data_IF_870386515564
#
_entry.id   IF_870386515564
#
_cell.length_a   1.000
_cell.length_b   1.000
_cell.length_c   1.000
_cell.angle_alpha   90.00
_cell.angle_beta   90.00
_cell.angle_gamma   90.00
#
_symmetry.space_group_name_H-M   'P 1'
#
loop_
_entity.id
_entity.type
_entity.pdbx_description
1 polymer ?
#
# COMPACT_ATOMS: atom_id res chain seq x y z
N UNK A 1 22.68 -15.15 5.44
CA UNK A 1 22.30 -15.98 7.12
C UNK A 1 21.18 -16.94 6.86
N UNK A 2 21.62 -18.41 6.48
CA UNK A 2 20.79 -19.37 6.23
C UNK A 2 20.05 -19.67 7.65
N UNK A 3 18.17 -19.60 7.50
CA UNK A 3 17.61 -20.17 9.35
C UNK A 3 17.72 -21.40 9.11
N UNK A 4 18.32 -22.02 10.52
CA UNK A 4 18.75 -23.58 10.51
C UNK A 4 17.38 -23.77 11.43
N UNK A 5 16.17 -23.21 12.19
CA UNK A 5 15.26 -23.71 12.87
C UNK A 5 14.05 -22.98 12.12
N UNK A 6 12.77 -23.43 12.47
CA UNK A 6 11.13 -22.76 12.29
C UNK A 6 10.89 -21.14 12.80
N UNK A 7 11.65 -20.90 13.92
CA UNK A 7 11.72 -20.01 14.32
C UNK A 7 12.55 -19.09 13.92
N UNK A 8 13.24 -19.42 13.25
CA UNK A 8 14.88 -18.52 12.88
C UNK A 8 13.85 -18.04 11.40
N UNK A 9 13.47 -19.09 10.74
CA UNK A 9 12.91 -18.83 9.47
C UNK A 9 11.32 -17.85 9.74
N UNK A 10 10.44 -18.35 10.49
CA UNK A 10 9.31 -17.42 10.37
C UNK A 10 9.23 -16.27 10.99
N UNK A 11 9.84 -16.02 12.20
CA UNK A 11 10.16 -15.09 13.27
C UNK A 11 11.11 -14.37 13.62
N UNK A 12 12.29 -14.76 12.28
CA UNK A 12 13.77 -14.12 12.77
C UNK A 12 14.30 -14.35 14.20
N UNK A 13 13.79 -15.73 14.70
CA UNK A 13 14.27 -15.77 16.31
C UNK A 13 14.03 -14.36 17.09
N UNK A 14 13.01 -13.53 16.65
CA UNK A 14 12.50 -12.50 17.96
C UNK A 14 13.58 -11.71 17.55
N UNK A 15 14.73 -11.18 16.89
CA UNK A 15 15.81 -10.49 16.98
C UNK A 15 16.07 -9.70 16.16
N UNK A 16 14.85 -9.00 15.70
CA UNK A 16 15.40 -7.90 14.51
C UNK A 16 15.11 -6.79 15.64
N UNK A 17 16.15 -5.91 15.01
CA UNK A 17 16.32 -4.56 15.70
C UNK A 17 15.07 -3.56 15.47
N UNK A 18 15.28 -2.62 16.47
CA UNK A 18 13.70 -1.52 16.20
C UNK A 18 14.14 -1.06 14.62
N UNK A 19 14.55 -0.46 14.59
CA UNK A 19 15.00 0.54 13.37
C UNK A 19 14.96 -0.56 11.96
N UNK A 20 15.26 -1.63 11.88
CA UNK A 20 15.08 -2.65 11.11
C UNK A 20 13.15 -3.10 10.91
N UNK A 21 12.68 -3.06 12.02
CA UNK A 21 11.38 -3.53 12.44
C UNK A 21 10.44 -2.27 11.53
N UNK A 22 10.44 -1.14 12.20
CA UNK A 22 10.29 0.22 11.98
C UNK A 22 9.76 0.13 10.28
N UNK A 23 10.90 -0.11 9.65
CA UNK A 23 11.64 0.54 7.99
C UNK A 23 10.89 -0.62 7.43
N UNK A 24 11.39 -1.86 7.86
CA UNK A 24 10.45 -3.27 6.82
C UNK A 24 9.04 -3.07 7.32
N UNK A 25 8.30 -3.04 8.16
CA UNK A 25 6.61 -3.02 8.49
C UNK A 25 6.07 -1.76 8.02
N UNK A 26 6.89 -0.58 7.68
CA UNK A 26 6.39 0.68 6.53
C UNK A 26 6.63 -0.24 5.47
N UNK A 27 7.82 -0.64 4.65
CA UNK A 27 7.91 -1.07 3.39
C UNK A 27 6.69 -1.78 3.13
N UNK A 28 6.57 -2.66 4.06
CA UNK A 28 5.39 -3.67 3.48
C UNK A 28 4.01 -3.41 4.03
N UNK A 29 3.73 -2.65 4.82
CA UNK A 29 2.45 -1.39 4.80
C UNK A 29 2.31 -0.99 3.67
N UNK A 30 3.02 -0.06 2.84
CA UNK A 30 2.90 0.82 1.79
C UNK A 30 4.14 -0.24 0.56
N UNK A 31 3.03 -1.00 -0.03
CA UNK A 31 3.25 -1.69 -1.10
C UNK A 31 3.50 -1.45 -2.62
N UNK A 32 3.89 -2.22 -3.33
CA UNK A 32 3.61 -1.69 -4.74
C UNK A 32 3.02 -0.83 -5.15
N UNK A 33 1.60 -1.20 -4.44
CA UNK A 33 -0.09 -0.06 -4.80
C UNK A 33 0.18 1.11 -4.72
N UNK A 34 0.76 1.32 -3.46
CA UNK A 34 1.07 2.68 -2.78
C UNK A 34 1.75 3.84 -3.93
N UNK A 35 3.08 3.02 -4.69
CA UNK A 35 3.50 3.60 -5.99
C UNK A 35 2.98 3.99 -7.21
N UNK A 36 2.09 2.52 -7.61
CA UNK A 36 1.87 2.40 -9.11
C UNK A 36 0.47 3.08 -8.96
N UNK A 37 -0.64 2.48 -7.61
CA UNK A 37 -2.02 2.63 -8.26
C UNK A 37 -2.71 4.11 -7.21
N UNK A 38 -1.72 4.40 -6.29
CA UNK A 38 -2.23 5.08 -5.53
C UNK A 38 -1.94 6.64 -6.09
N UNK A 39 -0.54 6.83 -6.81
CA UNK A 39 -0.76 8.45 -7.65
C UNK A 39 -1.54 8.36 -8.55
N UNK A 40 -1.59 7.41 -9.47
CA UNK A 40 -2.78 7.17 -10.55
C UNK A 40 -3.85 6.97 -10.58
N UNK A 41 -4.13 7.34 -9.59
CA UNK A 41 -6.04 7.39 -8.61
C UNK A 41 -6.04 8.38 -8.53
N UNK A 42 -4.76 9.58 -7.40
CA UNK A 42 -4.29 11.02 -7.48
C UNK A 42 -4.69 11.71 -8.73
N UNK A 43 -3.71 10.92 -9.50
CA UNK A 43 -3.65 11.58 -11.02
C UNK A 43 -4.80 12.01 -11.40
N UNK A 44 -5.67 10.48 -11.84
CA UNK A 44 -6.64 10.43 -12.25
C UNK A 44 -8.19 11.40 -11.81
N UNK A 45 -8.29 11.14 -10.27
CA UNK A 45 -9.62 11.29 -9.50
C UNK A 45 -9.86 12.65 -8.83
N UNK A 46 -7.94 12.96 -8.33
CA UNK A 46 -8.05 14.24 -7.90
C UNK A 46 -7.90 14.15 -6.36
N UNK A 47 -8.17 15.67 -5.64
CA UNK A 47 -8.28 15.44 -4.32
C UNK A 47 -9.13 14.89 -3.54
N UNK A 48 -10.09 14.56 -4.17
CA UNK A 48 -11.25 13.51 -3.03
C UNK A 48 -10.77 12.19 -3.13
N UNK A 49 -9.84 11.49 -4.13
CA UNK A 49 -8.77 10.29 -4.03
C UNK A 49 -7.88 10.22 -2.86
N UNK A 50 -7.14 11.63 -2.79
CA UNK A 50 -5.90 11.69 -2.10
C UNK A 50 -5.99 12.34 -1.02
N UNK A 51 -7.61 12.20 -0.50
CA UNK A 51 -7.80 11.81 1.08
C UNK A 51 -8.14 10.36 1.88
N UNK A 52 -7.43 9.36 0.94
CA UNK A 52 -7.46 7.68 0.90
C UNK A 52 -6.15 7.88 1.88
N UNK A 53 -5.09 8.80 1.35
CA UNK A 53 -4.21 8.89 2.28
C UNK A 53 -3.68 8.26 3.74
N UNK A 54 -4.78 9.32 4.19
CA UNK A 54 -4.75 8.90 5.45
C UNK A 54 -4.57 7.40 6.28
N UNK A 55 -4.67 6.60 5.01
CA UNK A 55 -4.22 5.44 5.64
C UNK A 55 -2.98 5.07 6.03
N UNK A 56 -2.16 6.00 5.74
CA UNK A 56 -0.78 6.53 6.31
C UNK A 56 -0.45 6.31 7.96
N UNK A 57 -1.75 7.02 8.03
CA UNK A 57 -1.08 7.08 9.80
C UNK A 57 -2.50 6.09 10.56
N UNK A 58 -3.48 5.53 9.92
CA UNK A 58 -4.32 4.79 10.88
C UNK A 58 -3.76 3.55 10.53
N UNK A 59 -2.99 3.04 9.65
CA UNK A 59 -2.19 1.29 9.87
C UNK A 59 -1.22 1.58 10.57
N UNK A 60 -0.47 2.02 10.49
CA UNK A 60 0.55 2.46 11.78
C UNK A 60 0.15 2.76 13.40
N UNK A 61 -0.81 3.59 13.65
CA UNK A 61 -1.50 3.63 14.63
C UNK A 61 -2.24 2.31 15.23
N UNK A 62 -3.15 2.28 14.30
CA UNK A 62 -3.55 0.75 14.94
C UNK A 62 -2.86 -0.33 15.09
N UNK A 63 -2.12 -0.53 14.57
CA UNK A 63 -0.59 -1.61 14.70
C UNK A 63 -0.01 -1.16 15.80
N UNK A 64 0.14 -0.02 16.55
CA UNK A 64 1.07 0.28 18.00
C UNK A 64 0.07 -0.24 18.64
N UNK A 65 -1.55 -0.18 18.92
CA UNK A 65 -2.45 -0.32 19.48
C UNK A 65 -2.75 -1.39 19.89
N UNK A 66 -2.57 -2.56 18.56
CA UNK A 66 -3.18 -3.72 18.96
C UNK A 66 -1.74 -4.77 18.62
N UNK A 67 -1.06 -4.61 17.94
CA UNK A 67 0.14 -5.57 17.61
C UNK A 67 1.01 -5.46 19.19
N UNK A 68 1.39 -4.72 19.42
CA UNK A 68 1.80 -4.90 21.28
C UNK A 68 1.64 -6.00 22.18
N UNK A 69 0.36 -6.09 22.19
CA UNK A 69 -0.61 -7.07 23.05
C UNK A 69 -0.38 -8.25 22.11
N UNK A 70 -0.37 -8.65 21.08
CA UNK A 70 -0.26 -10.03 20.54
C UNK A 70 1.51 -10.40 20.33
N UNK A 71 1.98 -9.42 20.15
CA UNK A 71 3.28 -9.64 20.30
C UNK A 71 4.13 -10.34 21.38
N UNK A 72 3.36 -9.71 22.95
CA UNK A 72 3.47 -10.46 24.21
C UNK A 72 2.77 -11.23 24.35
N UNK A 73 1.96 -11.70 23.71
CA UNK A 73 1.28 -12.70 24.23
C UNK A 73 1.94 -14.43 23.19
N UNK A 74 2.25 -13.74 22.12
CA UNK A 74 3.36 -14.59 21.12
C UNK A 74 4.43 -14.98 22.14
N UNK A 75 5.12 -13.70 22.31
CA UNK A 75 6.02 -14.07 23.03
C UNK A 75 6.59 -15.03 23.97
N UNK A 76 4.96 -14.62 25.46
CA UNK A 76 4.73 -15.93 26.40
C UNK A 76 4.53 -17.23 26.30
N UNK A 77 3.70 -17.32 25.09
CA UNK A 77 3.26 -18.13 24.69
C UNK A 77 3.90 -19.39 23.76
N UNK A 78 4.87 -18.70 22.73
CA UNK A 78 5.65 -19.45 21.80
C UNK A 78 4.88 -19.45 20.59
N UNK A 79 3.58 -18.64 20.45
CA UNK A 79 2.81 -18.86 18.74
C UNK A 79 3.97 -17.77 18.05
N UNK A 80 3.91 -18.73 16.63
CA UNK A 80 4.34 -18.51 15.47
C UNK A 80 3.50 -17.81 14.75
N UNK A 81 1.97 -18.23 14.67
CA UNK A 81 1.11 -17.83 14.13
C UNK A 81 -0.02 -17.01 14.86
N UNK A 82 -0.63 -16.23 13.52
CA UNK A 82 -1.87 -15.70 14.46
C UNK A 82 -2.95 -16.80 14.70
N UNK A 83 -3.35 -17.74 13.90
CA UNK A 83 -3.77 -18.82 13.53
C UNK A 83 -3.46 -19.66 15.10
N UNK A 84 -2.30 -20.00 15.50
CA UNK A 84 -1.81 -20.82 16.37
C UNK A 84 -2.53 -19.98 17.79
N UNK A 85 -2.33 -18.47 18.75
CA UNK A 85 -2.77 -17.89 19.16
C UNK A 85 -4.58 -17.55 19.03
N UNK A 86 -5.27 -17.72 17.97
CA UNK A 86 -6.68 -17.57 18.00
C UNK A 86 -6.95 -19.41 18.57
N UNK A 87 -6.65 -20.05 17.92
CA UNK A 87 -7.04 -21.40 18.65
C UNK A 87 -6.57 -21.66 19.98
N UNK A 88 -5.97 -21.79 20.64
CA UNK A 88 -5.51 -21.74 21.78
C UNK A 88 -6.35 -20.57 22.48
N UNK A 89 -6.93 -19.65 22.09
CA UNK A 89 -7.90 -18.35 22.61
C UNK A 89 -9.58 -19.37 22.83
N UNK A 90 -9.70 -19.80 21.53
CA UNK A 90 -10.96 -20.17 21.32
C UNK A 90 -11.12 -21.24 21.47
N UNK A 91 -10.38 -22.41 21.66
CA UNK A 91 -10.36 -23.80 22.28
C UNK A 91 -10.66 -24.28 20.86
N UNK A 92 -10.19 -24.66 19.70
CA UNK A 92 -10.70 -24.84 18.38
C UNK A 92 -9.56 -24.62 17.61
N UNK A 93 -10.01 -25.59 16.73
CA UNK A 93 -8.90 -25.62 15.51
C UNK A 93 -9.27 -24.94 14.22
N UNK A 94 -10.83 -25.44 14.08
CA UNK A 94 -11.57 -24.58 12.65
C UNK A 94 -11.39 -22.87 12.90
N UNK A 95 -10.95 -22.16 13.71
CA UNK A 95 -10.36 -20.96 13.67
C UNK A 95 -9.12 -20.95 13.40
N UNK A 96 -8.21 -21.81 13.43
CA UNK A 96 -7.00 -21.82 12.48
C UNK A 96 -6.96 -22.07 11.22
N UNK A 97 -7.67 -23.13 10.91
CA UNK A 97 -8.23 -23.48 9.33
C UNK A 97 -8.61 -22.47 8.75
N UNK A 98 -9.73 -21.42 9.32
CA UNK A 98 -10.58 -20.25 8.63
C UNK A 98 -9.63 -18.99 8.61
N UNK A 99 -8.87 -18.93 9.22
CA UNK A 99 -7.39 -17.84 9.56
C UNK A 99 -6.40 -17.82 8.43
N UNK A 100 -6.22 -19.60 8.07
CA UNK A 100 -5.02 -19.75 6.99
C UNK A 100 -5.70 -19.81 6.05
N UNK A 101 -6.89 -20.04 5.55
CA UNK A 101 -8.47 -20.22 4.16
C UNK A 101 -7.72 -18.59 3.94
N UNK A 102 -8.44 -17.98 4.51
CA UNK A 102 -8.64 -16.47 4.53
C UNK A 102 -6.89 -15.61 4.05
N UNK A 103 -6.14 -16.06 4.82
CA UNK A 103 -4.97 -15.17 4.48
C UNK A 103 -4.52 -15.59 3.25
N UNK A 104 -4.82 -17.19 2.90
CA UNK A 104 -4.46 -17.86 1.41
C UNK A 104 -5.47 -16.71 0.29
N UNK A 105 -6.39 -16.81 0.31
CA UNK A 105 -7.58 -15.84 -0.60
C UNK A 105 -7.01 -14.91 -0.83
N UNK A 106 -6.81 -13.99 -0.10
CA UNK A 106 -6.43 -12.69 -0.24
C UNK A 106 -4.67 -12.60 -0.63
N UNK A 107 -4.10 -13.38 0.10
CA UNK A 107 -2.59 -13.26 -0.23
C UNK A 107 -1.98 -13.25 -1.97
N UNK A 108 -2.72 -14.92 -1.52
CA UNK A 108 -2.39 -15.55 -3.56
C UNK A 108 -2.91 -14.38 -4.74
N UNK A 109 -3.74 -13.82 -4.40
CA UNK A 109 -4.25 -12.65 -5.70
C UNK A 109 -3.45 -11.67 -5.57
N UNK A 110 -3.48 -10.79 -4.15
CA UNK A 110 -2.92 -9.80 -4.38
C UNK A 110 -1.04 -9.84 -4.59
N UNK A 111 -0.62 -10.95 -4.46
CA UNK A 111 0.92 -11.65 -4.60
C UNK A 111 0.96 -11.08 -6.17
N UNK A 112 -0.22 -12.14 -7.19
CA UNK A 112 -0.24 -11.92 -8.57
C UNK A 112 -0.15 -10.56 -8.85
N UNK A 113 -1.02 -9.11 -8.26
CA UNK A 113 -1.34 -8.16 -9.23
C UNK A 113 0.34 -7.52 -8.95
N UNK A 114 0.92 -7.56 -7.44
CA UNK A 114 1.72 -7.29 -7.04
C UNK A 114 3.41 -7.16 -8.43
N UNK A 115 3.63 -8.55 -8.53
CA UNK A 115 4.00 -9.24 -9.65
C UNK A 115 4.05 -8.68 -11.14
N UNK A 116 2.48 -8.83 -10.91
CA UNK A 116 2.63 -8.60 -12.70
C UNK A 116 2.78 -6.97 -12.83
N UNK A 117 2.17 -5.91 -11.80
CA UNK A 117 2.86 -4.28 -11.51
C UNK A 117 3.86 -4.07 -12.04
N UNK A 118 4.92 -4.70 -11.01
CA UNK A 118 6.21 -5.16 -11.44
C UNK A 118 6.78 -5.13 -12.79
N UNK A 119 6.51 -5.92 -13.32
CA UNK A 119 6.56 -6.46 -14.43
C UNK A 119 6.36 -5.60 -15.61
N UNK A 120 5.10 -4.66 -15.39
CA UNK A 120 5.10 -3.85 -16.00
C UNK A 120 5.87 -2.57 -15.85
N UNK A 121 6.34 -2.25 -14.63
CA UNK A 121 7.40 -0.89 -14.51
C UNK A 121 8.53 -1.24 -15.02
N UNK A 122 8.81 -2.35 -15.25
CA UNK A 122 10.17 -2.77 -16.09
C UNK A 122 9.72 -2.35 -17.66
N UNK A 123 8.40 -3.44 -17.90
CA UNK A 123 8.77 -2.68 -19.80
C UNK A 123 8.38 -1.29 -19.73
N UNK A 124 7.68 -0.32 -18.83
CA UNK A 124 7.69 0.96 -19.33
C UNK A 124 9.21 1.62 -19.15
N UNK A 125 9.87 1.12 -17.70
CA UNK A 125 11.20 1.49 -17.83
C UNK A 125 12.70 1.35 -18.77
N UNK A 126 12.19 0.20 -19.64
CA UNK A 126 12.85 -0.27 -20.85
C UNK A 126 12.07 0.19 -21.94
N UNK A 127 11.22 1.37 -21.87
CA UNK A 127 10.96 1.46 -23.41
C UNK A 127 10.83 0.77 -24.41
N UNK A 128 9.73 -0.29 -23.65
CA UNK A 128 9.64 -1.85 -23.96
C UNK A 128 10.59 -2.97 -24.42
N UNK A 129 11.34 -2.57 -24.34
CA UNK A 129 12.83 -3.49 -24.44
C UNK A 129 12.73 -5.14 -23.22
N UNK A 130 12.41 -5.10 -22.33
CA UNK A 130 11.60 -6.19 -21.48
C UNK A 130 10.34 -5.99 -21.85
N UNK A 131 9.80 -7.28 -21.83
CA UNK A 131 8.40 -7.49 -21.92
C UNK A 131 7.99 -8.01 -20.77
N UNK A 132 6.30 -7.50 -19.84
CA UNK A 132 5.89 -7.73 -19.27
C UNK A 132 6.05 -8.99 -18.51
N UNK A 133 5.60 -10.02 -19.32
CA UNK A 133 5.95 -11.51 -18.77
C UNK A 133 7.43 -11.31 -18.25
N UNK A 134 8.30 -11.31 -19.04
CA UNK A 134 9.87 -11.60 -18.61
C UNK A 134 10.47 -10.61 -17.36
N UNK A 135 9.57 -9.71 -17.00
CA UNK A 135 10.24 -8.69 -16.06
C UNK A 135 9.66 -9.29 -14.80
N UNK A 136 7.72 -10.08 -14.90
CA UNK A 136 7.46 -10.47 -13.81
C UNK A 136 8.04 -11.52 -13.17
N UNK A 137 8.54 -12.96 -14.23
CA UNK A 137 8.63 -13.61 -13.80
C UNK A 137 10.51 -13.91 -13.13
N UNK A 138 10.78 -12.95 -13.98
CA UNK A 138 12.58 -12.96 -13.70
C UNK A 138 12.70 -12.39 -11.49
N UNK A 139 11.45 -11.00 -11.75
CA UNK A 139 11.48 -10.60 -10.49
C UNK A 139 10.77 -11.47 -9.45
N UNK A 140 10.06 -12.68 -9.84
CA UNK A 140 9.17 -13.28 -9.07
C UNK A 140 10.39 -14.67 -8.40
N UNK A 141 10.88 -15.02 -9.68
CA UNK A 141 12.02 -16.19 -9.31
C UNK A 141 13.18 -15.29 -8.37
N UNK A 142 13.64 -14.06 -8.16
CA UNK A 142 14.45 -13.33 -7.79
C UNK A 142 13.88 -13.33 -6.19
N UNK A 143 12.63 -12.84 -5.87
CA UNK A 143 11.94 -13.13 -4.75
C UNK A 143 12.06 -14.28 -4.08
N UNK A 144 11.36 -15.08 -4.72
CA UNK A 144 11.58 -16.70 -4.42
C UNK A 144 12.48 -16.92 -3.84
N UNK A 145 13.49 -16.57 -4.62
CA UNK A 145 15.26 -17.53 -4.00
C UNK A 145 15.48 -16.77 -2.66
N UNK A 146 15.12 -15.40 -2.51
CA UNK A 146 15.60 -14.71 -1.16
C UNK A 146 14.89 -15.46 0.06
N UNK A 147 13.37 -15.30 -0.65
CA UNK A 147 12.37 -15.76 0.74
C UNK A 147 12.57 -16.68 1.24
N UNK A 148 13.17 -17.90 0.28
CA UNK A 148 12.89 -19.58 0.43
C UNK A 148 14.77 -19.54 1.14
N UNK A 149 15.36 -18.61 1.26
CA UNK A 149 17.17 -18.70 1.03
C UNK A 149 17.35 -18.49 2.99
N UNK A 150 16.51 -17.01 2.98
CA UNK A 150 16.81 -16.69 4.38
C UNK A 150 15.22 -16.36 5.06
N UNK A 151 14.23 -16.45 5.02
CA UNK A 151 12.99 -16.69 5.91
C UNK A 151 12.38 -15.04 6.15
N UNK A 152 11.79 -14.57 6.89
CA UNK A 152 11.74 -13.46 7.49
C UNK A 152 12.92 -12.43 7.67
N UNK A 153 14.11 -12.89 8.59
CA UNK A 153 15.15 -11.67 8.62
C UNK A 153 15.86 -11.57 6.97
N UNK A 154 15.73 -12.39 5.92
CA UNK A 154 15.89 -11.91 4.90
C UNK A 154 15.17 -10.56 3.87
N UNK A 155 14.08 -10.98 4.09
CA UNK A 155 12.80 -10.29 3.94
C UNK A 155 12.69 -8.95 4.60
N UNK A 156 13.23 -8.60 6.07
CA UNK A 156 13.41 -7.44 6.72
C UNK A 156 13.64 -6.28 6.26
N UNK A 157 15.10 -7.13 5.83
CA UNK A 157 16.92 -6.65 5.37
C UNK A 157 16.30 -5.94 3.77
N UNK A 158 15.76 -6.45 3.26
CA UNK A 158 15.48 -6.01 1.62
C UNK A 158 14.19 -5.21 1.87
N UNK A 159 13.44 -5.15 2.74
CA UNK A 159 12.43 -4.24 3.01
C UNK A 159 12.59 -2.96 3.51
N UNK A 160 13.93 -2.90 4.48
CA UNK A 160 14.66 -1.80 4.94
C UNK A 160 14.66 -1.19 4.24
N UNK A 161 15.47 -1.73 3.00
CA UNK A 161 16.70 -0.68 2.36
C UNK A 161 15.71 -0.87 1.04
N UNK A 162 14.96 -1.19 0.76
CA UNK A 162 13.39 -0.64 -0.08
C UNK A 162 12.91 0.20 0.37
N UNK A 163 12.50 0.44 1.33
CA UNK A 163 12.10 1.83 2.44
C UNK A 163 12.68 3.25 2.05
N UNK A 164 14.16 2.78 2.34
CA UNK A 164 14.84 3.94 2.21
C UNK A 164 15.04 4.38 1.06
N UNK A 165 14.99 3.82 0.04
CA UNK A 165 15.23 3.79 -1.72
C UNK A 165 14.00 4.99 -2.12
N UNK A 166 12.68 4.30 -1.32
CA UNK A 166 11.46 4.75 -2.23
C UNK A 166 11.45 6.15 -1.48
N UNK A 167 11.67 6.16 0.20
CA UNK A 167 11.74 7.54 0.51
C UNK A 167 12.52 8.34 0.01
N UNK A 168 13.62 8.39 -0.82
CA UNK A 168 14.61 8.88 -1.32
C UNK A 168 14.15 9.32 -2.27
N UNK A 169 13.39 8.32 -3.61
CA UNK A 169 12.56 8.28 -4.86
C UNK A 169 11.89 9.43 -4.36
N UNK A 170 10.92 9.32 -3.76
CA UNK A 170 9.10 10.48 -3.64
C UNK A 170 9.98 11.50 -3.61
N UNK A 171 11.01 11.78 -2.42
CA UNK A 171 11.72 13.33 -2.16
C UNK A 171 12.22 13.92 -3.60
N UNK A 172 13.03 13.01 -4.15
CA UNK A 172 13.47 13.42 -5.41
C UNK A 172 12.72 13.78 -6.73
N UNK A 173 11.73 13.21 -7.06
CA UNK A 173 10.79 12.66 -7.96
C UNK A 173 9.96 14.40 -7.41
N UNK A 174 9.82 14.82 -6.10
CA UNK A 174 9.23 16.03 -5.52
C UNK A 174 10.07 17.42 -5.68
N UNK A 175 11.25 16.88 -5.73
CA UNK A 175 11.41 18.06 -6.29
C UNK A 175 12.40 18.25 -7.72
N UNK A 176 12.01 17.71 -8.19
CA UNK A 176 12.56 17.48 -9.94
C UNK A 176 10.78 18.28 -10.31
N UNK A 177 10.02 18.04 -9.91
CA UNK A 177 8.09 18.19 -10.02
C UNK A 177 8.30 19.69 -9.74
N UNK A 178 9.08 20.27 -8.34
CA UNK A 178 9.12 21.50 -8.04
C UNK A 178 9.40 22.52 -8.76
N UNK A 179 11.22 22.06 -9.42
CA UNK A 179 12.00 22.74 -10.29
C UNK A 179 11.23 23.04 -11.59
N UNK A 180 10.48 21.93 -12.08
CA UNK A 180 10.40 21.77 -13.96
C UNK A 180 8.49 23.06 -13.44
N UNK A 181 7.83 23.36 -11.97
CA UNK A 181 6.64 24.03 -12.00
C UNK A 181 7.31 25.40 -11.76
N UNK A 182 8.46 25.79 -11.56
CA UNK A 182 8.73 27.43 -11.35
C UNK A 182 8.58 27.59 -10.22
N UNK A 183 8.54 26.95 -9.43
CA UNK A 183 8.25 27.17 -7.61
C UNK A 183 6.85 27.46 -7.18
N UNK A 184 6.79 27.46 -5.93
CA UNK A 184 5.67 27.32 -5.19
C UNK A 184 4.26 28.28 -5.64
N UNK A 185 4.88 29.63 -6.07
CA UNK A 185 4.16 30.67 -6.69
C UNK A 185 3.42 30.26 -7.77
N UNK A 186 3.83 30.17 -8.90
CA UNK A 186 3.26 29.13 -10.13
C UNK A 186 2.49 27.81 -9.89
N UNK A 187 3.11 26.94 -8.75
CA UNK A 187 1.87 25.59 -8.44
C UNK A 187 0.71 26.55 -8.06
N UNK A 188 1.10 27.78 -6.90
CA UNK A 188 -0.58 27.96 -6.78
C UNK A 188 -1.30 28.82 -7.89
N UNK A 189 -0.81 29.51 -8.45
CA UNK A 189 -1.34 30.09 -9.47
C UNK A 189 -1.84 29.10 -10.54
N UNK A 190 -1.33 28.24 -11.25
CA UNK A 190 -2.02 26.75 -11.82
C UNK A 190 -2.84 26.08 -10.99
N UNK A 191 -2.89 25.68 -9.67
CA UNK A 191 -4.12 25.13 -8.71
C UNK A 191 -5.21 25.83 -9.19
N UNK A 192 -4.98 26.82 -8.80
CA UNK A 192 -6.43 28.39 -8.74
C UNK A 192 -6.91 28.30 -10.41
N UNK A 193 -6.08 28.82 -11.32
CA UNK A 193 -6.22 28.39 -12.53
C UNK A 193 -7.09 27.19 -12.71
N UNK A 194 -6.52 26.14 -12.55
CA UNK A 194 -7.34 24.51 -12.69
C UNK A 194 -8.82 24.50 -11.66
N UNK A 195 -8.82 25.25 -10.51
CA UNK A 195 -9.96 25.51 -9.72
C UNK A 195 -11.06 26.10 -10.60
N UNK A 196 -10.66 26.97 -11.21
CA UNK A 196 -12.08 27.40 -12.03
C UNK A 196 -12.16 26.78 -13.41
N UNK A 197 -11.93 25.76 -13.43
CA UNK A 197 -11.87 24.78 -14.83
C UNK A 197 -12.88 24.15 -14.42
N UNK A 198 -13.46 23.23 -15.24
CA UNK A 198 -14.12 21.91 -15.25
C UNK A 198 -13.20 20.69 -15.62
N UNK A 199 -12.29 20.84 -15.95
CA UNK A 199 -10.81 20.32 -16.61
C UNK A 199 -10.29 19.23 -15.20
N UNK A 200 -10.65 17.77 -15.51
CA UNK A 200 -10.79 16.32 -15.00
C UNK A 200 -12.06 15.36 -15.05
N UNK A 201 -11.91 14.07 -14.50
CA UNK A 201 -12.89 12.90 -14.66
C UNK A 201 -14.25 13.58 -14.59
N UNK A 202 -14.26 13.84 -13.60
CA UNK A 202 -15.22 14.40 -12.73
C UNK A 202 -16.36 15.56 -13.01
N UNK A 203 -15.67 16.71 -13.83
CA UNK A 203 -16.12 17.96 -13.65
C UNK A 203 -16.04 18.60 -12.53
N UNK A 204 -17.59 19.46 -12.34
CA UNK A 204 -17.77 20.08 -11.33
C UNK A 204 -18.33 19.86 -10.02
N UNK A 205 -18.26 20.05 -8.93
CA UNK A 205 -19.37 19.78 -7.87
C UNK A 205 -20.41 20.50 -8.00
N UNK A 206 -21.24 20.52 -6.94
CA UNK A 206 -23.09 20.90 -7.10
C UNK A 206 -22.63 22.64 -6.43
N UNK A 207 -21.72 22.85 -5.88
CA UNK A 207 -20.93 24.11 -5.70
C UNK A 207 -20.32 24.92 -7.17
N UNK A 208 -20.53 24.14 -8.10
CA UNK A 208 -19.75 25.04 -9.14
C UNK A 208 -17.91 25.11 -9.07
N UNK A 209 -17.82 24.09 -8.04
CA UNK A 209 -15.81 24.16 -7.80
C UNK A 209 -15.51 22.96 -8.82
N UNK A 210 -13.90 23.12 -9.49
CA UNK A 210 -13.79 21.89 -9.91
C UNK A 210 -13.42 20.52 -8.78
N UNK A 211 -13.85 19.64 -9.37
CA UNK A 211 -14.20 18.15 -8.55
C UNK A 211 -12.84 17.80 -8.20
N UNK A 212 -11.81 18.11 -9.32
CA UNK A 212 -10.48 17.53 -9.17
C UNK A 212 -9.53 18.22 -7.66
N UNK A 213 -9.79 19.46 -7.50
CA UNK A 213 -9.45 19.99 -6.15
C UNK A 213 -10.36 20.33 -5.22
N UNK A 214 -12.11 19.52 -5.11
CA UNK A 214 -12.77 19.84 -4.16
C UNK A 214 -12.72 17.82 -3.39
N UNK A 215 -12.68 18.49 -2.16
CA UNK A 215 -12.92 16.99 -1.48
C UNK A 215 -15.05 16.82 -1.50
N UNK A 216 -15.30 16.38 -2.12
CA UNK A 216 -16.94 16.14 -1.85
C UNK A 216 -17.48 15.46 -0.36
N UNK A 217 -18.43 15.83 -0.19
CA UNK A 217 -18.67 16.09 1.40
C UNK A 217 -18.77 14.19 2.20
N UNK A 218 -19.23 14.36 3.27
CA UNK A 218 -19.23 12.63 3.83
C UNK A 218 -19.75 12.00 2.99
N UNK A 219 -21.05 12.53 2.95
CA UNK A 219 -22.17 11.58 2.27
C UNK A 219 -22.85 11.99 1.51
N UNK A 220 -23.08 11.05 0.18
CA UNK A 220 -23.94 11.41 -1.09
C UNK A 220 -24.44 10.06 -1.20
N UNK A 221 -26.10 10.26 -0.99
CA UNK A 221 -26.56 9.24 -1.55
C UNK A 221 -26.80 9.28 -3.19
N UNK A 222 -26.57 8.12 -3.87
CA UNK A 222 -27.25 7.84 -5.60
C UNK A 222 -27.45 6.30 -5.47
N UNK A 223 -28.19 6.39 -6.86
CA UNK A 223 -28.58 4.65 -7.18
C UNK A 223 -27.49 3.52 -7.27
N UNK A 224 -26.34 4.56 -6.83
CA UNK A 224 -25.41 2.83 -6.88
C UNK A 224 -24.43 3.61 -8.12
N UNK A 225 -23.07 2.67 -8.12
CA UNK A 225 -21.82 2.85 -9.14
C UNK A 225 -22.44 2.41 -10.47
N UNK A 226 -22.31 2.81 -11.32
CA UNK A 226 -22.85 2.65 -12.74
C UNK A 226 -24.55 2.59 -13.36
N UNK A 227 -25.14 3.01 -12.44
CA UNK A 227 -26.62 3.57 -12.54
C UNK A 227 -26.36 5.47 -12.49
N UNK A 228 -25.70 5.58 -11.19
CA UNK A 228 -26.20 7.34 -11.05
C UNK A 228 -24.42 7.70 -10.38
N UNK A 229 -23.75 8.30 -11.24
CA UNK A 229 -22.43 8.88 -11.02
C UNK A 229 -22.53 10.43 -9.98
N UNK A 230 -21.76 10.22 -8.49
CA UNK A 230 -22.44 11.18 -7.79
C UNK A 230 -21.73 12.39 -8.02
N UNK A 231 -22.28 13.05 -8.05
CA UNK A 231 -21.83 14.87 -8.14
C UNK A 231 -20.37 15.13 -7.67
N UNK A 232 -19.62 15.45 -8.54
CA UNK A 232 -18.42 15.66 -8.10
C UNK A 232 -16.93 14.43 -7.73
N UNK A 233 -17.63 13.59 -8.43
CA UNK A 233 -16.80 12.11 -8.11
C UNK A 233 -16.85 11.34 -7.25
N UNK A 234 -16.42 9.73 -7.38
CA UNK A 234 -16.72 8.59 -6.37
C UNK A 234 -16.35 8.47 -5.21
N UNK A 235 -15.46 9.31 -5.02
CA UNK A 235 -14.52 9.20 -3.59
C UNK A 235 -14.91 10.25 -3.21
N UNK A 236 -14.93 9.95 -1.29
CA UNK A 236 -15.81 10.86 -0.46
C UNK A 236 -15.02 10.65 1.23
N UNK A 237 -14.97 11.96 1.81
CA UNK A 237 -13.87 12.11 3.12
C UNK A 237 -14.30 10.70 3.73
N UNK A 238 -14.71 9.84 3.42
CA UNK A 238 -14.93 8.33 4.99
C UNK A 238 -14.41 7.20 3.65
N UNK A 239 -14.19 7.42 2.48
CA UNK A 239 -14.10 6.41 1.40
C UNK A 239 -15.13 5.07 1.86
N UNK A 240 -16.13 5.58 0.79
CA UNK A 240 -17.55 4.36 0.20
C UNK A 240 -17.90 3.92 1.33
N UNK A 241 -19.35 5.10 1.42
CA UNK A 241 -20.48 4.29 1.40
C UNK A 241 -21.43 4.78 0.74
N UNK A 242 -21.14 4.61 -0.67
CA UNK A 242 -22.58 4.45 -1.72
C UNK A 242 -23.98 3.63 -1.23
#
# INVERSE_FOLDING_TARGET
>A
MAAKTASDYFIAGRRLSIWVFVLAATATSFSGWTFMGHPGLIYRDGFQYAYASFYAITIPFTGVMFLKRQWMLGKRFGYVTPGEMLSDYFRGDMIRILVVLVALLFSIPYLGVQLGASGFLFNVLTDGMIPREWGMWILSLIVLIYVASGGLRAVAYVDTLQCILLAFGIVAIGCIAYGQLGGWGSFNDSLAALGKTDLGKWGATADGHNAYLAIPGVIQFTAGLGVETPVGGLWKGIMVLT
#
